data_IF_513075367701
#
_entry.id   IF_513075367701
#
_cell.length_a   1.000
_cell.length_b   1.000
_cell.length_c   1.000
_cell.angle_alpha   90.00
_cell.angle_beta   90.00
_cell.angle_gamma   90.00
#
_symmetry.space_group_name_H-M   'P 1'
#
loop_
_entity.id
_entity.type
_entity.pdbx_description
1 polymer ?
#
# COMPACT_ATOMS: atom_id res chain seq x y z
N UNK A 1 -19.22 65.68 21.38
CA UNK A 1 -18.65 66.74 20.20
C UNK A 1 -17.61 66.70 19.46
N UNK A 2 -18.23 66.95 18.49
CA UNK A 2 -16.94 66.55 16.95
C UNK A 2 -15.79 65.49 16.87
N UNK A 3 -15.69 65.24 15.60
CA UNK A 3 -15.47 65.46 14.00
C UNK A 3 -15.27 63.85 13.23
N UNK A 4 -16.08 63.65 12.11
CA UNK A 4 -16.98 64.06 11.29
C UNK A 4 -15.66 64.45 9.98
N UNK A 5 -15.67 63.56 8.49
CA UNK A 5 -15.15 63.85 7.83
C UNK A 5 -13.82 63.74 8.04
N UNK A 6 -12.82 63.09 6.36
CA UNK A 6 -13.12 62.99 5.02
C UNK A 6 -12.14 62.70 4.39
N UNK A 7 -11.57 61.52 3.56
CA UNK A 7 -11.66 61.94 1.94
C UNK A 7 -10.84 60.16 1.34
N UNK A 8 -11.54 59.18 0.67
CA UNK A 8 -11.63 59.31 -0.43
C UNK A 8 -10.75 59.77 -1.87
N UNK A 9 -10.37 59.04 -3.03
CA UNK A 9 -9.41 59.39 -3.93
C UNK A 9 -7.66 58.58 -4.00
N UNK A 10 -7.48 57.66 -4.65
CA UNK A 10 -8.21 57.00 -6.02
C UNK A 10 -6.56 56.08 -6.93
N UNK A 11 -7.06 55.55 -7.69
CA UNK A 11 -6.27 55.29 -8.66
C UNK A 11 -5.98 53.81 -8.80
N UNK A 12 -6.51 52.94 -9.19
CA UNK A 12 -6.56 52.57 -10.71
C UNK A 12 -5.19 52.07 -11.21
N UNK A 13 -4.47 51.57 -11.35
CA UNK A 13 -3.98 49.72 -12.62
C UNK A 13 -4.45 48.43 -12.07
N UNK A 14 -5.90 47.81 -13.10
CA UNK A 14 -5.10 48.34 -14.72
C UNK A 14 -4.18 47.23 -15.19
N UNK A 15 -4.53 45.77 -15.24
CA UNK A 15 -4.07 44.60 -15.74
C UNK A 15 -5.30 43.96 -16.78
N UNK A 16 -5.27 44.26 -17.94
CA UNK A 16 -5.73 43.38 -18.32
C UNK A 16 -5.63 42.26 -19.13
N UNK A 17 -5.97 41.29 -19.78
CA UNK A 17 -5.79 40.37 -20.61
C UNK A 17 -4.72 39.17 -20.47
N UNK A 18 -5.09 38.33 -20.81
CA UNK A 18 -5.12 37.37 -21.65
C UNK A 18 -6.07 35.64 -21.56
N UNK A 19 -7.19 35.84 -21.76
CA UNK A 19 -7.70 34.69 -22.26
C UNK A 19 -7.18 33.46 -23.05
N UNK A 20 -6.90 32.47 -22.35
CA UNK A 20 -6.10 31.38 -23.68
C UNK A 20 -7.44 30.29 -24.21
N UNK A 21 -7.20 30.80 -25.34
CA UNK A 21 -8.12 30.19 -26.53
C UNK A 21 -7.69 28.37 -26.36
N UNK A 22 -8.85 27.92 -26.46
CA UNK A 22 -8.82 26.20 -26.49
C UNK A 22 -8.75 26.51 -28.07
N UNK A 23 -7.55 24.91 -27.61
CA UNK A 23 -7.22 24.23 -29.31
C UNK A 23 -8.35 23.06 -29.29
N UNK A 24 -9.18 22.49 -30.10
CA UNK A 24 -9.50 21.20 -30.34
C UNK A 24 -8.96 20.73 -31.44
N UNK A 25 -7.53 19.63 -30.92
CA UNK A 25 -7.57 18.83 -32.01
C UNK A 25 -8.46 17.98 -32.76
N UNK A 26 -8.70 18.23 -34.21
CA UNK A 26 -10.15 16.98 -34.78
C UNK A 26 -8.65 16.23 -35.98
N UNK A 27 -9.45 15.29 -35.81
CA UNK A 27 -8.98 13.83 -36.39
C UNK A 27 -7.95 13.26 -37.22
N UNK A 28 -7.57 12.00 -37.00
CA UNK A 28 -7.15 11.24 -38.14
C UNK A 28 -7.43 9.87 -37.51
N UNK A 29 -8.05 8.76 -37.38
CA UNK A 29 -8.01 8.39 -38.78
C UNK A 29 -6.99 7.36 -39.43
N UNK A 30 -7.06 6.19 -38.19
CA UNK A 30 -5.58 5.31 -38.25
C UNK A 30 -6.88 3.89 -39.03
N UNK A 31 -6.81 3.28 -39.63
CA UNK A 31 -7.47 2.05 -40.34
C UNK A 31 -6.68 0.94 -39.49
N UNK A 32 -7.44 0.09 -38.96
CA UNK A 32 -7.44 -1.16 -38.72
C UNK A 32 -6.82 -2.29 -39.70
N UNK A 33 -5.55 -2.88 -39.80
CA UNK A 33 -5.29 -3.92 -40.67
C UNK A 33 -6.12 -5.15 -39.69
N UNK A 34 -7.06 -5.81 -40.86
CA UNK A 34 -7.67 -6.77 -40.31
C UNK A 34 -6.54 -7.92 -40.99
N UNK A 35 -5.70 -8.93 -39.78
CA UNK A 35 -5.55 -10.04 -40.24
C UNK A 35 -6.04 -11.14 -39.83
N UNK A 36 -6.87 -11.74 -40.61
CA UNK A 36 -7.44 -13.34 -40.91
C UNK A 36 -5.58 -13.91 -41.00
N UNK A 37 -5.90 -15.17 -39.79
CA UNK A 37 -4.44 -15.90 -39.67
C UNK A 37 -5.15 -17.34 -38.83
N UNK A 38 -5.91 -18.12 -39.30
CA UNK A 38 -6.06 -19.54 -38.62
C UNK A 38 -4.74 -19.90 -38.56
N UNK A 39 -4.94 -21.01 -37.68
CA UNK A 39 -3.36 -21.76 -36.96
C UNK A 39 -2.67 -22.24 -36.18
N UNK A 40 -3.48 -23.36 -35.72
CA UNK A 40 -3.12 -24.19 -34.45
C UNK A 40 -2.89 -24.34 -33.23
N UNK A 41 -3.14 -24.85 -32.38
CA UNK A 41 -3.29 -25.32 -30.93
C UNK A 41 -1.89 -25.72 -30.99
N UNK A 42 -0.84 -24.89 -30.62
CA UNK A 42 0.56 -25.77 -29.72
C UNK A 42 0.34 -25.43 -28.02
N UNK A 43 -0.70 -26.50 -27.64
CA UNK A 43 -0.04 -26.70 -25.96
C UNK A 43 1.52 -26.82 -25.84
N UNK A 44 2.54 -25.52 -25.38
CA UNK A 44 3.02 -25.40 -24.80
C UNK A 44 3.36 -26.08 -23.18
N UNK A 45 4.08 -27.30 -23.54
CA UNK A 45 4.20 -28.24 -22.37
C UNK A 45 4.99 -27.92 -21.62
N UNK A 46 4.73 -27.03 -20.63
CA UNK A 46 5.25 -26.72 -19.68
C UNK A 46 6.22 -27.63 -19.30
N UNK A 47 7.86 -27.09 -19.24
CA UNK A 47 8.82 -28.09 -18.62
C UNK A 47 8.67 -28.75 -17.50
N UNK A 48 8.79 -29.95 -17.14
CA UNK A 48 8.52 -30.56 -15.81
C UNK A 48 9.19 -30.18 -14.86
N UNK A 49 8.86 -29.18 -13.94
CA UNK A 49 9.41 -28.92 -12.82
C UNK A 49 10.32 -29.98 -12.14
N UNK A 50 11.89 -29.79 -12.37
CA UNK A 50 12.60 -29.96 -11.74
C UNK A 50 12.64 -30.44 -10.42
N UNK A 51 12.19 -31.47 -10.28
CA UNK A 51 12.08 -32.20 -8.40
C UNK A 51 13.66 -32.48 -8.09
N UNK A 52 14.55 -31.98 -8.10
CA UNK A 52 15.65 -31.44 -7.41
C UNK A 52 15.36 -31.54 -6.00
N UNK A 53 15.32 -32.34 -4.91
CA UNK A 53 15.46 -32.37 -3.59
C UNK A 53 17.49 -32.58 -3.78
N UNK A 54 17.63 -31.58 -4.22
CA UNK A 54 19.33 -31.19 -4.04
C UNK A 54 19.52 -31.60 -2.14
N UNK A 55 20.25 -32.55 -1.99
CA UNK A 55 20.70 -32.91 -0.40
C UNK A 55 21.73 -32.12 -0.63
N UNK A 56 21.47 -30.88 0.68
CA UNK A 56 22.37 -29.65 0.61
C UNK A 56 23.14 -30.33 1.74
N UNK A 57 24.41 -30.81 1.05
CA UNK A 57 25.32 -30.67 2.51
C UNK A 57 25.52 -29.36 2.95
N UNK A 58 25.45 -29.06 4.05
CA UNK A 58 25.41 -27.88 4.99
C UNK A 58 27.13 -27.82 4.67
N UNK A 59 27.31 -26.77 3.97
CA UNK A 59 28.78 -26.33 4.32
C UNK A 59 28.41 -25.27 5.24
N UNK A 60 29.81 -25.58 6.57
CA UNK A 60 29.38 -24.94 7.60
C UNK A 60 29.97 -24.12 6.84
N UNK A 61 29.58 -22.47 7.05
CA UNK A 61 29.86 -21.16 6.52
C UNK A 61 30.36 -20.49 7.78
N UNK A 62 31.96 -20.52 7.95
CA UNK A 62 32.45 -19.63 8.76
C UNK A 62 31.82 -18.02 8.67
N UNK A 63 31.04 -17.53 7.89
CA UNK A 63 30.84 -16.44 7.62
C UNK A 63 28.75 -16.59 8.38
N UNK A 64 28.58 -17.74 8.39
CA UNK A 64 27.21 -17.61 9.44
C UNK A 64 27.24 -17.53 10.45
N UNK A 65 26.39 -16.33 10.77
CA UNK A 65 26.36 -15.84 12.07
C UNK A 65 24.58 -16.00 12.88
N UNK A 66 24.56 -15.87 13.65
CA UNK A 66 22.93 -16.52 14.51
C UNK A 66 22.42 -14.95 14.90
N UNK A 67 21.42 -14.55 14.00
CA UNK A 67 21.06 -13.45 14.46
C UNK A 67 19.71 -13.54 15.76
N UNK A 68 19.92 -13.53 16.94
CA UNK A 68 19.02 -13.78 18.05
C UNK A 68 17.47 -13.78 17.66
N UNK A 69 17.33 -12.30 17.71
CA UNK A 69 16.02 -11.25 17.08
C UNK A 69 15.67 -11.78 16.61
N UNK A 70 16.12 -12.12 14.86
CA UNK A 70 15.24 -12.77 13.78
C UNK A 70 14.00 -14.00 14.06
N UNK A 71 13.13 -13.87 14.34
CA UNK A 71 12.20 -14.94 14.07
C UNK A 71 13.22 -16.04 12.77
N UNK A 72 12.35 -17.32 13.26
CA UNK A 72 12.69 -18.41 12.34
C UNK A 72 12.21 -18.32 10.86
N UNK A 73 11.38 -17.58 10.51
CA UNK A 73 10.66 -17.77 9.27
C UNK A 73 10.43 -15.92 9.33
N UNK A 74 10.87 -15.50 8.08
CA UNK A 74 10.03 -14.35 7.64
C UNK A 74 8.74 -14.79 7.23
N UNK A 75 7.94 -13.77 6.58
CA UNK A 75 7.34 -12.50 7.15
C UNK A 75 7.58 -12.02 8.57
N UNK A 76 8.12 -11.00 9.16
CA UNK A 76 8.00 -10.42 9.96
C UNK A 76 7.85 -8.98 10.16
N UNK A 77 6.95 -9.22 11.32
CA UNK A 77 6.60 -7.13 11.20
C UNK A 77 7.12 -6.78 12.50
N UNK A 78 7.35 -5.42 11.99
CA UNK A 78 7.94 -3.74 12.92
C UNK A 78 6.28 -3.12 13.09
N UNK A 79 5.58 -4.01 13.75
CA UNK A 79 4.74 -2.77 14.27
C UNK A 79 4.86 -1.61 14.88
N UNK A 80 4.17 -0.32 14.46
CA UNK A 80 4.34 1.18 14.68
C UNK A 80 5.09 1.56 13.57
N UNK A 81 5.89 0.73 12.74
CA UNK A 81 6.71 1.27 12.01
C UNK A 81 6.67 1.11 10.03
N UNK A 82 5.42 -0.20 10.06
CA UNK A 82 4.71 -0.58 8.96
C UNK A 82 5.61 -1.06 8.07
N UNK A 83 7.07 -1.75 8.19
CA UNK A 83 7.84 -2.32 7.55
C UNK A 83 8.09 -4.24 7.88
N UNK A 84 7.62 -4.54 7.01
CA UNK A 84 8.16 -6.01 6.97
C UNK A 84 9.05 -6.58 6.42
N UNK A 85 9.90 -7.44 7.58
CA UNK A 85 10.98 -7.93 6.75
C UNK A 85 10.71 -9.31 6.28
N UNK A 86 10.64 -9.16 4.60
CA UNK A 86 10.09 -10.33 3.88
C UNK A 86 10.71 -11.97 3.66
N UNK A 87 11.93 -11.38 3.52
CA UNK A 87 12.81 -12.44 3.18
C UNK A 87 14.49 -12.27 3.84
N UNK A 88 15.57 -12.74 3.72
CA UNK A 88 16.69 -12.71 3.83
C UNK A 88 17.16 -14.01 2.58
N UNK A 89 18.00 -13.55 2.06
CA UNK A 89 18.67 -14.32 0.41
C UNK A 89 19.31 -14.88 0.70
N UNK A 90 20.58 -15.15 2.04
CA UNK A 90 21.25 -16.31 1.97
C UNK A 90 21.30 -16.79 3.60
N UNK A 91 19.98 -17.39 3.98
CA UNK A 91 20.01 -18.57 5.20
C UNK A 91 21.66 -19.15 5.59
N UNK A 92 21.83 -19.71 6.35
CA UNK A 92 22.83 -20.59 6.27
C UNK A 92 22.54 -21.44 7.88
N UNK A 93 23.35 -22.22 7.95
CA UNK A 93 23.67 -23.30 9.38
C UNK A 93 24.64 -23.17 10.00
N UNK A 94 25.15 -22.65 11.04
CA UNK A 94 26.30 -22.44 12.15
C UNK A 94 27.04 -23.37 12.12
N UNK A 95 28.41 -23.47 12.43
CA UNK A 95 29.57 -24.54 13.42
C UNK A 95 28.07 -25.58 14.41
N UNK A 96 27.72 -24.69 14.94
CA UNK A 96 27.33 -25.09 16.19
C UNK A 96 25.49 -26.11 15.58
N UNK A 97 25.57 -26.10 14.37
CA UNK A 97 24.53 -26.78 13.77
C UNK A 97 22.66 -25.92 13.92
N UNK A 98 23.32 -24.79 14.67
CA UNK A 98 22.20 -23.12 14.14
C UNK A 98 21.52 -22.85 13.49
N UNK A 99 20.93 -22.43 12.90
CA UNK A 99 19.97 -21.65 12.02
C UNK A 99 20.93 -20.12 12.13
N UNK A 100 21.41 -19.74 10.92
CA UNK A 100 22.17 -18.22 10.79
C UNK A 100 21.71 -18.16 9.61
N UNK A 101 22.92 -16.72 9.15
CA UNK A 101 22.73 -15.85 8.27
C UNK A 101 24.19 -15.65 7.93
N UNK A 102 24.31 -15.39 6.52
CA UNK A 102 25.88 -14.74 6.32
C UNK A 102 25.64 -13.38 6.01
N UNK A 103 26.98 -13.48 7.07
CA UNK A 103 27.11 -11.65 7.65
C UNK A 103 26.79 -10.32 6.84
N UNK A 104 27.43 -10.72 5.49
CA UNK A 104 26.62 -10.09 4.23
C UNK A 104 25.52 -10.39 3.58
N UNK A 105 24.67 -10.78 4.24
CA UNK A 105 23.06 -11.50 3.47
C UNK A 105 22.22 -10.35 3.02
N UNK A 106 21.96 -10.06 1.82
CA UNK A 106 21.34 -8.93 1.56
C UNK A 106 19.91 -9.30 1.79
N UNK A 107 18.69 -8.61 1.72
CA UNK A 107 17.44 -8.93 2.80
C UNK A 107 16.29 -7.71 2.00
N UNK A 108 15.40 -8.13 1.91
CA UNK A 108 14.19 -8.04 1.33
C UNK A 108 12.82 -7.32 1.78
N UNK A 109 12.48 -6.37 2.10
CA UNK A 109 11.08 -5.32 2.80
C UNK A 109 10.43 -5.21 2.05
N UNK A 110 9.23 -5.21 2.56
CA UNK A 110 8.30 -4.35 2.46
C UNK A 110 7.38 -3.49 3.20
N UNK A 111 6.89 -2.55 2.72
CA UNK A 111 6.15 -1.27 3.75
C UNK A 111 4.73 -1.31 3.47
N UNK A 112 3.80 -1.23 4.00
CA UNK A 112 2.58 -0.67 4.03
C UNK A 112 1.63 0.59 3.32
N UNK A 113 1.23 0.65 2.20
CA UNK A 113 1.18 2.36 1.46
C UNK A 113 0.61 3.24 2.82
N UNK A 114 1.14 4.33 2.75
CA UNK A 114 0.59 5.74 3.49
C UNK A 114 1.15 5.48 4.94
N UNK A 115 1.44 4.61 5.69
CA UNK A 115 2.03 4.15 7.22
C UNK A 115 3.64 5.53 6.97
N UNK A 116 2.43 6.93 7.79
CA UNK A 116 3.48 8.35 7.53
C UNK A 116 3.46 9.00 6.51
N UNK A 117 2.84 8.95 5.27
CA UNK A 117 2.58 9.41 3.79
C UNK A 117 1.13 10.19 4.00
N UNK A 118 0.83 11.21 3.61
CA UNK A 118 0.01 12.03 2.98
C UNK A 118 -0.87 11.71 1.79
N UNK A 119 -2.20 10.79 2.07
CA UNK A 119 -3.28 10.87 0.65
C UNK A 119 -4.56 11.75 0.72
N UNK A 120 -4.84 11.47 -0.46
CA UNK A 120 -5.62 12.81 -0.59
C UNK A 120 -7.59 12.38 -0.55
N UNK A 121 -8.22 13.27 0.34
CA UNK A 121 -9.46 13.24 -0.22
C UNK A 121 -10.22 13.85 -1.43
N UNK A 122 -11.04 13.35 -2.15
CA UNK A 122 -12.09 13.71 -2.88
C UNK A 122 -13.42 14.16 -2.67
N UNK A 123 -14.34 14.65 -2.81
CA UNK A 123 -15.68 15.25 -2.50
C UNK A 123 -16.43 15.28 -3.63
N UNK A 124 -17.30 14.57 -3.45
CA UNK A 124 -18.19 15.10 -4.39
C UNK A 124 -19.65 15.59 -3.97
N UNK A 125 -19.83 16.44 -4.14
CA UNK A 125 -21.27 17.11 -3.32
C UNK A 125 -21.00 18.13 -2.71
N UNK A 126 -21.41 18.61 -1.65
CA UNK A 126 -21.16 19.84 -0.49
C UNK A 126 -20.23 19.25 0.52
N UNK A 127 -19.17 19.76 0.39
CA UNK A 127 -18.16 19.60 1.56
C UNK A 127 -18.90 19.28 3.16
N UNK A 128 -19.80 20.01 3.61
CA UNK A 128 -20.78 19.44 4.94
C UNK A 128 -21.53 18.47 4.49
N UNK A 129 -21.96 18.42 3.63
CA UNK A 129 -23.22 17.26 3.31
C UNK A 129 -22.56 16.54 1.65
N UNK A 130 -21.36 15.56 1.77
CA UNK A 130 -21.07 15.44 0.36
C UNK A 130 -22.15 13.77 -0.06
N UNK A 131 -22.38 13.67 -1.35
CA UNK A 131 -22.77 12.16 -1.78
C UNK A 131 -21.87 11.14 -1.88
N UNK A 132 -20.69 11.32 -1.51
CA UNK A 132 -19.47 10.53 -2.01
C UNK A 132 -17.94 11.02 -1.48
N UNK A 133 -17.14 10.37 -0.56
CA UNK A 133 -16.08 10.76 0.22
C UNK A 133 -14.88 9.60 -0.34
N UNK A 134 -14.37 9.87 -1.15
CA UNK A 134 -13.14 9.47 -2.05
C UNK A 134 -11.53 9.60 -0.91
N UNK A 135 -11.56 8.55 -0.28
CA UNK A 135 -9.43 8.47 0.36
C UNK A 135 -9.10 7.55 -0.72
N UNK A 136 -7.93 8.54 -1.55
CA UNK A 136 -7.03 7.98 -2.43
C UNK A 136 -5.82 7.90 -1.53
N UNK A 137 -5.36 6.31 -1.31
CA UNK A 137 -4.54 5.87 -0.70
C UNK A 137 -3.13 6.70 -1.82
N UNK A 138 -2.29 6.97 -1.30
CA UNK A 138 -0.93 7.76 -2.52
C UNK A 138 -0.34 6.18 -2.85
N UNK A 139 -0.53 5.84 -3.92
CA UNK A 139 0.67 4.75 -4.50
C UNK A 139 1.91 5.25 -4.60
N UNK A 140 2.29 6.53 -4.94
CA UNK A 140 3.46 7.07 -4.88
C UNK A 140 3.60 7.39 -3.25
N UNK A 141 3.79 6.76 -2.55
CA UNK A 141 4.81 6.13 -1.40
C UNK A 141 6.14 6.21 -1.80
N UNK A 142 6.82 7.25 -2.00
CA UNK A 142 8.26 7.03 -2.35
C UNK A 142 8.40 6.88 -0.78
N UNK A 143 9.37 5.82 -0.49
CA UNK A 143 9.64 5.73 0.78
C UNK A 143 10.26 6.84 0.84
N UNK A 144 9.60 7.29 2.02
CA UNK A 144 9.78 9.27 2.95
C UNK A 144 8.89 8.60 4.15
N UNK A 145 9.85 7.90 5.03
CA UNK A 145 10.41 8.15 6.22
C UNK A 145 11.36 9.38 6.31
N UNK A 146 11.64 9.90 4.92
CA UNK A 146 13.16 10.31 4.72
C UNK A 146 14.09 8.72 4.68
N UNK A 147 13.86 8.12 3.37
CA UNK A 147 15.22 7.55 2.39
C UNK A 147 15.08 5.93 2.50
N UNK A 148 15.70 5.35 2.21
CA UNK A 148 15.79 3.88 2.16
C UNK A 148 16.09 3.47 3.34
N UNK A 149 17.63 4.13 3.57
CA UNK A 149 18.64 4.17 4.85
C UNK A 149 17.78 4.13 6.05
N UNK A 150 16.27 4.65 6.41
CA UNK A 150 15.88 4.56 7.46
C UNK A 150 14.85 3.17 7.71
N UNK A 151 14.50 2.86 5.96
CA UNK A 151 13.79 1.33 6.87
C UNK A 151 15.12 0.37 6.82
N UNK A 152 16.18 0.55 6.14
CA UNK A 152 17.54 -0.34 6.24
C UNK A 152 17.42 -0.09 7.77
N UNK A 153 18.11 1.15 9.06
CA UNK A 153 18.72 1.57 10.30
C UNK A 153 17.42 0.73 11.04
N UNK A 154 16.07 1.17 10.96
CA UNK A 154 15.30 0.80 11.74
C UNK A 154 14.81 -0.99 11.73
N UNK A 155 15.21 -1.67 10.34
CA UNK A 155 14.91 -3.00 10.71
C UNK A 155 15.93 -3.61 11.08
N UNK A 156 17.47 -3.27 10.72
CA UNK A 156 18.80 -3.50 10.88
C UNK A 156 18.62 -3.39 12.83
N UNK A 157 18.20 -2.28 13.43
CA UNK A 157 18.23 -2.18 14.97
C UNK A 157 17.06 -3.35 15.07
N UNK A 158 15.92 -3.19 14.79
CA UNK A 158 15.19 -4.62 15.70
C UNK A 158 15.55 -5.53 15.78
N UNK A 159 16.16 -6.16 14.28
CA UNK A 159 16.47 -7.41 14.73
C UNK A 159 18.38 -7.76 14.83
N UNK A 160 18.42 -6.66 14.95
CA UNK A 160 20.52 -6.41 15.39
C UNK A 160 20.94 -7.60 14.21
N UNK A 161 20.46 -6.46 13.19
CA UNK A 161 20.67 -7.27 11.60
C UNK A 161 22.47 -6.94 11.84
N UNK A 162 23.50 -7.91 11.19
CA UNK A 162 24.71 -7.02 10.85
C UNK A 162 24.97 -6.00 10.06
N UNK A 163 26.00 -4.67 10.55
CA UNK A 163 25.90 -3.32 9.78
C UNK A 163 26.26 -3.58 8.10
N UNK A 164 27.19 -4.80 7.93
CA UNK A 164 26.94 -5.13 6.82
C UNK A 164 25.68 -5.74 5.78
N UNK A 165 24.97 -6.25 6.43
CA UNK A 165 23.80 -7.14 5.66
C UNK A 165 23.13 -4.97 4.67
N UNK A 166 22.69 -5.15 3.50
CA UNK A 166 21.95 -4.20 2.93
C UNK A 166 20.38 -5.16 2.55
N UNK A 167 19.72 -3.98 2.50
CA UNK A 167 18.23 -3.90 2.13
C UNK A 167 18.50 -3.70 0.89
N UNK A 168 18.55 -4.99 -0.09
CA UNK A 168 18.31 -4.86 -1.45
C UNK A 168 16.90 -4.97 -2.13
N UNK A 169 15.99 -4.88 -2.02
CA UNK A 169 14.75 -4.29 -2.36
C UNK A 169 13.76 -3.79 -1.74
N UNK A 170 12.90 -3.12 -1.52
CA UNK A 170 12.10 -2.79 -0.56
C UNK A 170 10.63 -2.38 -1.48
N UNK A 171 9.52 -3.04 -1.36
CA UNK A 171 8.26 -2.93 -2.14
C UNK A 171 7.10 -2.59 -1.25
N UNK A 172 6.26 -1.56 -2.03
CA UNK A 172 5.16 -1.74 -1.43
C UNK A 172 4.06 -2.93 -1.47
N UNK A 173 3.45 -2.58 -0.29
CA UNK A 173 1.84 -3.32 -0.30
C UNK A 173 1.04 -2.85 -1.43
N UNK A 174 0.21 -3.69 -1.42
CA UNK A 174 -0.94 -3.82 -2.89
C UNK A 174 -2.29 -3.78 -2.16
N UNK A 175 -2.88 -2.80 -1.25
CA UNK A 175 -3.95 -2.91 -1.49
C UNK A 175 -5.51 -3.69 -2.31
N UNK A 176 -5.85 -4.74 -2.02
CA UNK A 176 -6.67 -5.27 -3.30
C UNK A 176 -8.13 -5.30 -2.60
N UNK A 177 -8.34 -4.88 -1.09
CA UNK A 177 -9.50 -5.52 -0.80
C UNK A 177 -10.08 -4.21 0.62
N UNK A 178 -10.67 -3.67 0.87
CA UNK A 178 -10.80 -2.89 2.25
C UNK A 178 -12.27 -2.73 2.38
N UNK A 179 -12.14 -2.55 3.78
CA UNK A 179 -13.13 -2.73 4.86
C UNK A 179 -13.14 -1.51 5.83
N UNK A 180 -14.05 -0.67 6.11
CA UNK A 180 -14.35 0.59 7.30
C UNK A 180 -14.70 0.28 8.47
N UNK A 181 -14.65 -0.02 9.34
CA UNK A 181 -15.05 0.35 10.55
C UNK A 181 -16.47 0.57 11.62
N UNK A 182 -17.24 -0.10 11.76
CA UNK A 182 -18.41 0.36 12.38
C UNK A 182 -19.55 1.19 11.47
N UNK A 183 -18.74 0.41 9.85
CA UNK A 183 -19.87 1.21 9.07
C UNK A 183 -19.89 -0.28 8.20
N UNK A 184 -20.66 -0.58 6.96
CA UNK A 184 -20.59 -1.79 5.76
C UNK A 184 -20.25 -1.12 4.38
N UNK A 185 -19.59 -0.04 4.66
CA UNK A 185 -18.71 0.18 3.42
C UNK A 185 -17.47 -0.14 3.02
N UNK A 186 -16.92 -0.82 2.07
CA UNK A 186 -16.21 -2.06 1.69
C UNK A 186 -16.24 -2.11 0.28
N UNK A 187 -14.66 -2.14 -0.38
CA UNK A 187 -14.91 -2.53 -1.79
C UNK A 187 -13.48 -3.33 -1.92
N UNK A 188 -13.57 -3.38 -3.41
CA UNK A 188 -12.04 -4.12 -4.08
C UNK A 188 -11.26 -2.80 -4.72
N UNK A 189 -10.23 -3.13 -4.63
CA UNK A 189 -8.91 -1.81 -4.84
C UNK A 189 -8.44 -1.06 -4.01
N UNK A 190 -7.75 0.06 -4.37
CA UNK A 190 -7.08 1.19 -3.15
C UNK A 190 -7.74 2.00 -2.96
N UNK A 191 -8.64 2.14 -3.17
CA UNK A 191 -9.28 3.62 -2.95
C UNK A 191 -10.59 3.52 -2.50
N UNK A 192 -10.44 3.80 -1.19
CA UNK A 192 -11.31 3.95 -0.14
C UNK A 192 -12.68 5.02 -0.50
N UNK A 193 -13.60 4.49 -0.40
CA UNK A 193 -14.79 5.28 -0.62
C UNK A 193 -16.51 5.24 0.55
N UNK A 194 -16.55 6.37 0.85
CA UNK A 194 -17.77 6.38 2.24
C UNK A 194 -19.02 6.80 1.03
N UNK A 195 -20.04 5.96 0.83
CA UNK A 195 -20.83 6.25 -0.12
C UNK A 195 -22.54 6.18 0.92
N UNK A 196 -22.25 5.16 2.06
CA UNK A 196 -23.19 4.75 2.83
C UNK A 196 -24.15 5.66 3.54
N UNK A 197 -24.88 6.10 3.84
CA UNK A 197 -25.63 7.19 4.29
C UNK A 197 -24.72 7.23 6.48
N UNK A 198 -25.11 6.32 7.06
CA UNK A 198 -24.37 6.66 8.21
C UNK A 198 -22.68 6.64 7.94
N UNK A 199 -21.86 5.92 7.09
CA UNK A 199 -20.48 6.85 7.05
C UNK A 199 -20.33 8.34 6.58
N UNK A 200 -21.50 8.48 5.31
CA UNK A 200 -21.08 9.98 5.06
C UNK A 200 -21.61 10.71 5.73
N UNK A 201 -22.78 10.05 6.52
CA UNK A 201 -22.92 11.69 7.95
C UNK A 201 -22.84 11.68 8.87
N UNK A 202 -22.61 10.35 9.54
CA UNK A 202 -21.99 9.95 10.45
C UNK A 202 -20.11 10.55 11.12
N UNK A 203 -20.01 9.64 10.03
CA UNK A 203 -18.62 9.11 10.53
C UNK A 203 -17.32 10.20 9.52
N UNK A 204 -18.07 10.94 8.37
CA UNK A 204 -17.24 12.48 7.95
C UNK A 204 -17.42 13.21 8.88
N UNK A 205 -19.10 13.93 9.65
CA UNK A 205 -18.76 15.02 10.03
C UNK A 205 -17.74 14.46 11.43
N UNK A 206 -17.63 13.50 12.08
CA UNK A 206 -16.75 12.79 13.02
C UNK A 206 -15.34 13.17 12.82
N UNK A 207 -15.03 12.91 11.75
CA UNK A 207 -13.84 13.27 10.54
C UNK A 207 -13.00 14.89 10.67
N UNK A 208 -14.36 15.24 10.35
CA UNK A 208 -14.12 16.68 10.30
C UNK A 208 -13.91 17.28 11.51
N UNK A 209 -14.16 16.11 12.67
CA UNK A 209 -13.43 17.11 14.04
C UNK A 209 -12.59 16.34 14.30
N UNK A 210 -11.54 15.87 13.72
CA UNK A 210 -10.39 15.04 14.12
C UNK A 210 -10.81 13.95 14.49
N UNK A 211 -12.11 13.35 14.70
CA UNK A 211 -11.79 11.31 15.02
C UNK A 211 -11.43 10.73 13.74
N UNK A 212 -10.89 9.67 14.40
CA UNK A 212 -9.72 8.79 13.57
C UNK A 212 -10.84 7.96 12.97
N UNK A 213 -10.63 7.62 11.67
CA UNK A 213 -11.34 6.49 10.76
C UNK A 213 -10.78 4.89 11.03
N UNK A 214 -11.27 4.16 11.35
CA UNK A 214 -10.93 2.40 11.23
C UNK A 214 -11.07 1.88 10.11
N UNK A 215 -10.03 1.44 9.92
CA UNK A 215 -10.08 0.94 8.38
C UNK A 215 -9.09 -0.88 8.17
N UNK A 216 -9.23 -1.49 7.69
CA UNK A 216 -8.72 -3.05 7.54
C UNK A 216 -8.84 -2.77 6.01
N UNK A 217 -7.18 -3.30 5.81
CA UNK A 217 -6.97 -3.50 4.04
C UNK A 217 -6.16 -4.27 4.31
N UNK A 218 -6.72 -5.15 2.71
CA UNK A 218 -6.58 -6.52 2.41
C UNK A 218 -5.60 -6.40 1.16
N UNK A 219 -4.84 -7.68 0.88
CA UNK A 219 -3.42 -7.81 0.29
C UNK A 219 -2.81 -8.57 0.05
N UNK A 220 -2.11 -8.60 -1.33
CA UNK A 220 -0.76 -9.56 -1.58
C UNK A 220 0.39 -8.67 -1.46
N UNK A 221 1.46 -9.38 -0.98
CA UNK A 221 2.17 -9.23 -1.35
C UNK A 221 2.83 -9.20 -2.76
N UNK A 222 3.94 -7.92 -3.25
CA UNK A 222 3.84 -7.84 -4.86
C UNK A 222 4.46 -8.86 -5.42
N UNK A 223 4.74 -9.18 -6.54
CA UNK A 223 5.47 -10.37 -7.08
C UNK A 223 6.67 -10.77 -7.17
N UNK A 224 7.54 -9.80 -6.12
CA UNK A 224 9.11 -9.97 -5.47
C UNK A 224 8.97 -11.05 -4.62
N UNK A 225 8.09 -11.09 -3.81
CA UNK A 225 8.06 -11.75 -2.66
C UNK A 225 7.79 -13.36 -3.26
N UNK A 226 8.58 -14.07 -2.86
CA UNK A 226 7.81 -15.52 -3.59
C UNK A 226 7.13 -16.27 -2.57
N UNK A 227 6.45 -15.83 -1.19
CA UNK A 227 5.58 -16.30 -0.21
C UNK A 227 4.39 -16.06 -0.26
N UNK A 228 4.01 -15.66 -1.44
CA UNK A 228 2.01 -15.55 -1.90
C UNK A 228 1.74 -15.43 -0.57
N UNK A 229 2.17 -14.83 0.17
CA UNK A 229 1.17 -14.26 1.78
C UNK A 229 0.25 -13.36 1.65
N UNK A 230 -1.07 -13.26 1.70
CA UNK A 230 -1.95 -12.70 1.58
C UNK A 230 -1.93 -11.74 3.39
N UNK A 231 -2.58 -10.80 3.09
CA UNK A 231 -2.24 -9.60 4.95
C UNK A 231 -3.28 -9.28 4.92
N UNK A 232 -3.67 -9.03 6.34
CA UNK A 232 -4.89 -8.14 6.79
C UNK A 232 -4.21 -6.80 7.62
N UNK A 233 -4.35 -5.49 7.23
CA UNK A 233 -4.07 -4.31 7.45
C UNK A 233 -4.78 -3.94 8.38
N UNK A 234 -4.65 -3.54 9.49
CA UNK A 234 -5.54 -2.57 10.82
C UNK A 234 -4.93 -1.34 10.67
N UNK A 235 -5.49 -0.35 10.19
CA UNK A 235 -4.97 1.44 10.53
C UNK A 235 -6.04 2.23 10.75
N UNK A 236 -5.51 3.28 10.83
CA UNK A 236 -6.47 4.36 11.00
C UNK A 236 -6.35 5.86 10.25
N UNK A 237 -7.53 6.04 10.05
CA UNK A 237 -7.06 7.29 8.72
C UNK A 237 -7.12 8.30 9.71
N UNK A 238 -6.47 9.66 9.77
CA UNK A 238 -6.62 10.86 10.29
C UNK A 238 -6.53 11.90 9.45
N UNK A 239 -7.60 12.93 9.57
CA UNK A 239 -7.30 14.27 8.77
C UNK A 239 -5.95 15.14 8.82
N UNK A 240 -5.16 15.01 8.14
CA UNK A 240 -4.44 16.31 8.59
C UNK A 240 -4.38 17.58 7.38
N UNK A 241 -5.34 17.79 6.75
CA UNK A 241 -5.99 19.08 5.56
C UNK A 241 -7.55 18.55 5.36
N UNK A 242 -7.42 19.82 4.95
CA UNK A 242 -8.90 19.92 4.50
C UNK A 242 -9.02 18.74 3.03
N UNK A 243 -7.81 18.68 2.37
CA UNK A 243 -8.19 17.65 1.41
C UNK A 243 -7.55 16.13 1.59
N UNK A 244 -6.61 16.01 2.52
CA UNK A 244 -5.50 15.24 3.11
C UNK A 244 -5.84 14.72 4.27
N UNK A 245 -5.65 13.17 4.10
CA UNK A 245 -4.95 12.57 5.53
C UNK A 245 -3.87 11.58 5.28
N UNK A 246 -3.64 11.35 6.65
CA UNK A 246 -2.53 10.06 7.09
C UNK A 246 -3.00 8.66 7.07
N UNK A 247 -2.62 8.16 6.79
CA UNK A 247 -2.86 6.37 7.41
C UNK A 247 -1.95 6.03 8.46
N UNK A 248 -2.19 5.66 9.30
CA UNK A 248 -1.35 5.41 10.58
C UNK A 248 -1.82 3.41 10.67
N UNK A 249 -0.96 2.74 10.37
CA UNK A 249 -1.16 1.10 10.69
C UNK A 249 -0.92 0.92 12.00
N UNK A 250 -1.48 0.65 12.52
CA UNK A 250 -1.85 -0.03 14.31
C UNK A 250 -1.47 -1.64 14.26
N UNK A 251 -1.89 -2.33 13.17
CA UNK A 251 -1.67 -3.97 13.28
C UNK A 251 -1.54 -4.41 11.87
N UNK A 252 -0.64 -5.47 11.80
CA UNK A 252 -0.68 -6.15 10.26
C UNK A 252 -0.42 -7.55 10.68
N UNK A 253 -0.86 -8.64 9.90
CA UNK A 253 -1.01 -10.11 10.24
C UNK A 253 -1.29 -10.67 8.92
N UNK A 254 -0.38 -11.55 8.92
CA UNK A 254 -0.29 -12.95 7.10
C UNK A 254 -1.35 -13.74 8.04
N UNK A 255 -2.22 -13.66 6.49
CA UNK A 255 -3.48 -14.54 6.78
C UNK A 255 -3.65 -15.85 6.59
N UNK A 256 -4.22 -16.77 7.36
CA UNK A 256 -3.86 -18.33 7.01
C UNK A 256 -5.20 -18.55 5.77
N UNK A 257 -5.44 -19.87 5.28
CA UNK A 257 -5.71 -19.98 4.20
C UNK A 257 -7.43 -19.96 4.62
N UNK A 258 -7.79 -20.40 5.57
CA UNK A 258 -8.82 -20.27 6.22
C UNK A 258 -9.39 -18.57 6.34
N UNK A 259 -8.41 -17.77 7.07
CA UNK A 259 -8.79 -16.33 6.99
C UNK A 259 -9.24 -15.74 6.44
N UNK A 260 -8.13 -16.12 4.85
CA UNK A 260 -8.44 -15.42 3.26
C UNK A 260 -9.65 -16.10 2.76
N UNK A 261 -10.63 -16.78 3.07
CA UNK A 261 -11.61 -17.69 2.54
C UNK A 261 -12.45 -16.89 3.49
N UNK A 262 -12.21 -16.47 4.30
CA UNK A 262 -13.38 -15.72 5.24
C UNK A 262 -13.42 -14.15 4.92
N UNK A 263 -12.52 -13.37 4.33
CA UNK A 263 -12.45 -12.14 3.37
C UNK A 263 -12.75 -12.17 2.41
N UNK A 264 -12.88 -13.00 1.74
CA UNK A 264 -13.01 -13.62 0.42
C UNK A 264 -14.61 -13.67 0.24
N UNK A 265 -14.95 -14.46 1.35
CA UNK A 265 -16.75 -14.33 1.67
C UNK A 265 -17.63 -13.23 1.97
N UNK A 266 -17.31 -12.20 2.83
CA UNK A 266 -17.80 -10.61 3.11
C UNK A 266 -17.11 -10.02 1.24
N UNK A 267 -16.59 -10.27 1.07
CA UNK A 267 -16.29 -9.71 -0.23
C UNK A 267 -17.34 -10.07 -1.58
N UNK A 268 -17.24 -10.98 -1.36
CA UNK A 268 -18.76 -11.86 -2.08
C UNK A 268 -20.00 -11.08 -1.65
N UNK A 269 -20.78 -11.17 -0.56
CA UNK A 269 -21.15 -10.30 -0.38
C UNK A 269 -21.48 -8.89 -0.01
N UNK A 270 -20.63 -7.97 -1.02
CA UNK A 270 -21.10 -7.26 -1.32
C UNK A 270 -22.17 -6.66 -2.56
N UNK A 271 -22.57 -5.58 -1.96
CA UNK A 271 -23.87 -5.41 -3.59
C UNK A 271 -23.32 -4.03 -3.42
N UNK A 272 -23.24 -3.46 -5.21
CA UNK A 272 -23.02 -4.25 -5.97
C UNK A 272 -22.57 -5.56 -6.16
N UNK A 273 -22.66 -6.75 -6.46
CA UNK A 273 -21.27 -7.97 -7.19
C UNK A 273 -20.09 -7.49 -7.54
N UNK A 274 -18.83 -7.94 -6.88
CA UNK A 274 -17.24 -7.59 -6.71
C UNK A 274 -16.80 -8.55 -7.90
N UNK A 275 -16.09 -7.85 -8.36
CA UNK A 275 -15.26 -9.62 -8.56
C UNK A 275 -13.97 -9.87 -7.97
N UNK A 276 -14.49 -10.84 -6.42
CA UNK A 276 -13.43 -10.64 -5.57
C UNK A 276 -12.51 -12.50 -6.12
N UNK A 277 -12.79 -12.79 -7.13
CA UNK A 277 -12.16 -14.02 -7.34
C UNK A 277 -11.04 -13.32 -7.62
N UNK A 278 -10.82 -12.24 -8.50
CA UNK A 278 -9.47 -11.77 -8.89
C UNK A 278 -8.34 -11.20 -8.07
N UNK A 279 -9.08 -11.08 -6.86
CA UNK A 279 -8.63 -10.66 -6.16
C UNK A 279 -7.74 -11.53 -4.67
N UNK A 280 -8.75 -12.77 -4.96
CA UNK A 280 -8.15 -13.72 -3.48
C UNK A 280 -8.06 -15.46 -4.68
#
# INVERSE_FOLDING_TARGET
MKRLQLVLILLLLGCEHKAAKATEPVLAGAETPQAEGAGADRAIKAPPRAGGDQDTKSVVDANCVQVPKLPSQPPVILTGKSLVLTKILKPCVTPAGERGVERSSPYLAMGFPCTGGSGRIEIKGHYNNPNLIVFVLGTDCTMSPSTREIAQSTIAQAYELPATMKLAAYTPFVVQYWEVAGVSDADVGYVIELRKAPAVEGLWRRFQQNEKIQVRLYGRENTWAQGDNFYAVEGTLKMTGRTAFQLEVTKVKSLSKDEVAQVRTRCEALRPKRNCTEVF
#
